data_IF_287199096820
#
_entry.id   IF_287199096820
#
_cell.length_a   1.000
_cell.length_b   1.000
_cell.length_c   1.000
_cell.angle_alpha   90.00
_cell.angle_beta   90.00
_cell.angle_gamma   90.00
#
_symmetry.space_group_name_H-M   'P 1'
#
loop_
_entity.id
_entity.type
_entity.pdbx_description
1 polymer ?
#
# COMPACT_ATOMS: atom_id res chain seq x y z
N UNK A 1 37.50 25.06 1.85
CA UNK A 1 37.03 23.80 2.62
C UNK A 1 37.35 24.46 4.00
N UNK A 2 37.11 25.87 4.62
CA UNK A 2 37.26 26.11 5.92
C UNK A 2 35.68 26.44 6.22
N UNK A 3 34.55 26.33 5.81
CA UNK A 3 33.09 26.56 5.81
C UNK A 3 32.09 25.67 6.42
N UNK A 4 32.69 24.27 5.99
CA UNK A 4 32.11 22.99 6.59
C UNK A 4 32.76 22.51 7.94
N UNK A 5 34.06 22.88 8.31
CA UNK A 5 34.74 22.46 9.61
C UNK A 5 34.53 23.22 10.23
N UNK A 6 34.19 24.72 10.18
CA UNK A 6 33.65 25.44 11.14
C UNK A 6 32.30 25.47 11.81
N UNK A 7 31.36 24.93 10.39
CA UNK A 7 29.47 24.51 11.16
C UNK A 7 30.22 22.96 12.26
N UNK A 8 30.96 22.17 12.13
CA UNK A 8 30.80 21.00 13.18
C UNK A 8 32.10 21.19 14.36
N UNK A 9 32.42 22.36 14.11
CA UNK A 9 33.14 22.43 15.94
C UNK A 9 32.34 23.80 16.84
N UNK A 10 31.11 24.18 16.19
CA UNK A 10 30.18 24.90 16.67
C UNK A 10 29.07 24.86 17.27
N UNK A 11 28.66 22.98 17.42
CA UNK A 11 27.46 22.25 17.98
C UNK A 11 28.21 22.24 19.45
N UNK A 12 27.89 22.63 20.44
CA UNK A 12 27.97 22.57 21.57
C UNK A 12 27.61 20.75 22.06
N UNK A 13 28.01 20.58 22.89
CA UNK A 13 27.26 18.83 22.42
C UNK A 13 25.98 18.87 23.27
N UNK A 14 24.84 19.84 23.71
CA UNK A 14 24.02 19.75 24.05
C UNK A 14 23.15 19.73 22.68
N UNK A 15 23.75 20.87 21.55
CA UNK A 15 22.96 20.70 19.69
C UNK A 15 23.66 18.97 19.05
N UNK A 16 24.50 18.57 19.87
CA UNK A 16 24.77 17.26 19.42
C UNK A 16 23.64 16.21 19.90
N UNK A 17 23.56 16.16 21.03
CA UNK A 17 22.44 15.84 21.70
C UNK A 17 20.93 15.74 21.02
N UNK A 18 20.66 16.88 21.30
CA UNK A 18 19.37 16.85 20.88
C UNK A 18 19.31 16.85 19.36
N UNK A 19 20.12 17.14 18.25
CA UNK A 19 19.93 16.82 16.87
C UNK A 19 19.89 15.16 17.02
N UNK A 20 20.87 14.25 17.61
CA UNK A 20 20.42 12.83 17.88
C UNK A 20 19.29 12.74 18.49
N UNK A 21 18.44 12.85 19.65
CA UNK A 21 16.90 12.78 19.75
C UNK A 21 16.04 13.02 19.32
N UNK A 22 16.21 14.06 18.14
CA UNK A 22 15.44 14.35 17.15
C UNK A 22 15.26 13.27 15.86
N UNK A 23 17.14 13.19 15.60
CA UNK A 23 16.43 11.96 14.70
C UNK A 23 15.98 10.50 14.87
N UNK A 24 16.41 10.52 16.50
CA UNK A 24 16.12 8.97 16.62
C UNK A 24 14.17 9.12 16.57
N UNK A 25 13.41 9.93 17.02
CA UNK A 25 12.01 10.51 17.21
C UNK A 25 11.74 10.37 15.79
N UNK A 26 12.34 10.83 14.74
CA UNK A 26 12.09 10.97 13.37
C UNK A 26 11.77 9.82 12.75
N UNK A 27 13.26 8.72 12.81
CA UNK A 27 13.08 7.52 12.82
C UNK A 27 11.77 6.80 13.18
N UNK A 28 11.71 7.02 14.21
CA UNK A 28 10.41 5.90 14.91
C UNK A 28 9.36 6.29 14.73
N UNK A 29 9.18 7.37 14.03
CA UNK A 29 7.53 7.92 13.83
C UNK A 29 7.55 7.69 12.29
N UNK A 30 9.08 7.52 11.38
CA UNK A 30 8.50 7.01 10.03
C UNK A 30 8.26 5.31 10.34
N UNK A 31 9.14 4.40 10.84
CA UNK A 31 9.17 3.18 11.51
C UNK A 31 7.36 2.63 11.44
N UNK A 32 6.73 3.44 12.50
CA UNK A 32 5.36 3.04 12.73
C UNK A 32 4.42 3.69 11.84
N UNK A 33 4.33 4.90 10.77
CA UNK A 33 4.04 4.92 9.62
C UNK A 33 4.01 4.24 8.50
N UNK A 34 5.58 3.49 8.35
CA UNK A 34 5.57 2.22 7.24
C UNK A 34 4.74 1.47 8.06
N UNK A 35 4.86 0.70 9.00
CA UNK A 35 4.33 -0.80 9.77
C UNK A 35 2.71 -0.45 9.63
N UNK A 36 2.05 0.51 9.82
CA UNK A 36 0.66 1.10 9.73
C UNK A 36 0.38 0.65 8.14
N UNK A 37 1.19 1.51 7.24
CA UNK A 37 1.12 1.16 5.74
C UNK A 37 0.92 0.29 5.18
N UNK A 38 1.86 -0.86 6.17
CA UNK A 38 1.95 -2.25 5.02
C UNK A 38 0.73 -3.45 5.83
N UNK A 39 0.66 -2.67 7.09
CA UNK A 39 -0.90 -3.54 7.79
C UNK A 39 -1.73 -3.07 6.78
N UNK A 40 -1.91 -1.42 6.79
CA UNK A 40 -3.42 -1.32 5.58
C UNK A 40 -3.19 -2.29 4.04
N UNK A 41 -2.34 -1.98 3.69
CA UNK A 41 -1.80 -2.51 2.15
C UNK A 41 -2.88 -4.17 2.51
N UNK A 42 -1.63 -5.09 3.18
CA UNK A 42 -1.88 -6.32 3.02
C UNK A 42 -3.41 -6.31 3.94
N UNK A 43 -4.38 -5.79 4.76
CA UNK A 43 -5.27 -6.05 4.91
C UNK A 43 -6.26 -5.86 3.20
N UNK A 44 -6.26 -4.94 2.89
CA UNK A 44 -6.79 -4.70 1.46
C UNK A 44 -6.63 -5.64 0.60
N UNK A 45 -4.97 -6.76 0.35
CA UNK A 45 -4.80 -7.59 -0.52
C UNK A 45 -5.62 -8.55 -0.36
N UNK A 46 -5.80 -8.89 1.18
CA UNK A 46 -6.31 -9.78 1.83
C UNK A 46 -7.60 -10.08 1.30
N UNK A 47 -8.61 -8.79 1.43
CA UNK A 47 -9.92 -8.32 1.16
C UNK A 47 -10.31 -8.65 -0.59
N UNK A 48 -9.40 -8.31 -1.28
CA UNK A 48 -9.52 -8.75 -2.55
C UNK A 48 -8.57 -9.80 -2.86
N UNK A 49 -8.26 -10.39 -2.19
CA UNK A 49 -7.55 -11.95 -2.66
C UNK A 49 -9.04 -12.73 -2.44
N UNK A 50 -9.62 -12.65 -1.42
CA UNK A 50 -11.10 -13.22 -0.88
C UNK A 50 -12.20 -13.04 -1.74
N UNK A 51 -11.99 -11.33 -2.28
CA UNK A 51 -13.32 -11.49 -3.23
C UNK A 51 -13.00 -12.38 -4.34
N UNK A 52 -12.18 -12.24 -4.71
CA UNK A 52 -11.92 -12.93 -6.24
C UNK A 52 -12.14 -14.35 -5.81
N UNK A 53 -11.69 -15.20 -4.86
CA UNK A 53 -11.70 -16.76 -4.88
C UNK A 53 -13.52 -16.78 -4.51
N UNK A 54 -14.14 -16.05 -3.89
CA UNK A 54 -15.74 -15.72 -4.20
C UNK A 54 -16.21 -15.97 -5.16
N UNK A 55 -15.93 -15.09 -5.99
CA UNK A 55 -16.44 -14.94 -7.40
C UNK A 55 -16.11 -15.81 -8.64
N UNK A 56 -14.38 -16.61 -8.30
CA UNK A 56 -14.11 -17.71 -8.52
C UNK A 56 -15.32 -18.93 -8.47
N UNK A 57 -15.11 -19.30 -7.60
CA UNK A 57 -16.15 -20.32 -6.86
C UNK A 57 -17.75 -20.08 -6.91
N UNK A 58 -18.46 -18.67 -7.43
CA UNK A 58 -19.26 -18.59 -7.62
C UNK A 58 -19.81 -18.92 -9.15
N UNK A 59 -19.01 -18.56 -10.12
CA UNK A 59 -18.67 -19.04 -11.43
C UNK A 59 -18.87 -20.19 -11.91
N UNK A 60 -17.37 -21.24 -11.11
CA UNK A 60 -17.71 -22.67 -11.32
C UNK A 60 -18.86 -23.13 -10.82
N UNK A 61 -19.52 -22.86 -9.69
CA UNK A 61 -20.96 -23.02 -9.38
C UNK A 61 -21.90 -22.71 -10.39
N UNK A 62 -22.41 -22.11 -11.24
CA UNK A 62 -22.83 -21.84 -12.25
C UNK A 62 -22.89 -22.54 -13.62
N UNK A 63 -21.23 -22.47 -14.14
CA UNK A 63 -20.78 -23.26 -15.16
C UNK A 63 -21.16 -24.74 -14.98
N UNK A 64 -21.66 -25.82 -13.66
CA UNK A 64 -22.10 -26.40 -13.57
C UNK A 64 -23.61 -26.74 -13.58
N UNK A 65 -24.04 -26.00 -13.36
CA UNK A 65 -25.76 -26.02 -13.78
C UNK A 65 -26.46 -25.38 -15.27
N UNK A 66 -25.58 -24.91 -15.80
CA UNK A 66 -25.83 -24.37 -17.31
C UNK A 66 -25.97 -25.57 -18.33
N UNK A 67 -27.32 -25.07 -18.88
CA UNK A 67 -28.19 -26.26 -19.74
C UNK A 67 -27.12 -26.11 -21.03
N UNK A 68 -25.94 -25.61 -21.65
CA UNK A 68 -25.71 -25.78 -22.95
C UNK A 68 -24.34 -24.87 -22.72
N UNK A 69 -23.19 -24.96 -23.77
CA UNK A 69 -21.98 -24.42 -23.91
C UNK A 69 -22.04 -23.15 -24.27
N UNK A 70 -23.12 -22.60 -24.51
CA UNK A 70 -23.09 -21.35 -24.91
C UNK A 70 -23.66 -20.04 -24.04
N UNK A 71 -24.97 -20.86 -23.03
CA UNK A 71 -24.61 -20.21 -21.68
C UNK A 71 -23.09 -20.66 -20.92
N UNK A 72 -22.64 -21.24 -21.09
CA UNK A 72 -21.22 -21.04 -20.18
C UNK A 72 -20.50 -20.42 -20.66
N UNK A 73 -20.56 -20.06 -21.89
CA UNK A 73 -19.46 -19.26 -22.57
C UNK A 73 -20.11 -17.79 -22.39
N UNK A 74 -21.27 -17.22 -22.23
CA UNK A 74 -21.56 -15.76 -21.90
C UNK A 74 -21.11 -15.47 -20.60
N UNK A 75 -20.77 -16.87 -19.66
CA UNK A 75 -20.73 -16.33 -18.40
C UNK A 75 -19.22 -16.30 -18.19
N UNK A 76 -18.65 -17.21 -18.56
CA UNK A 76 -17.50 -17.17 -18.68
C UNK A 76 -16.51 -15.69 -19.42
N UNK A 77 -17.50 -15.01 -20.77
CA UNK A 77 -17.08 -13.78 -21.04
C UNK A 77 -16.96 -12.83 -20.36
N UNK A 78 -18.58 -12.53 -19.22
CA UNK A 78 -18.63 -11.68 -18.32
C UNK A 78 -18.01 -11.77 -16.99
N UNK A 79 -17.86 -13.15 -16.91
CA UNK A 79 -16.20 -13.36 -15.54
C UNK A 79 -15.51 -12.32 -15.97
N UNK A 80 -14.72 -12.77 -17.18
CA UNK A 80 -13.09 -12.44 -17.58
C UNK A 80 -13.27 -10.53 -17.43
N UNK A 81 -14.75 -10.49 -17.93
CA UNK A 81 -14.65 -9.00 -18.08
C UNK A 81 -14.61 -8.20 -16.66
N UNK A 82 -15.10 -8.98 -16.12
CA UNK A 82 -15.90 -7.95 -14.87
C UNK A 82 -14.08 -8.33 -13.76
N UNK A 83 -13.22 -9.50 -13.84
CA UNK A 83 -11.92 -9.45 -13.55
C UNK A 83 -11.05 -8.79 -14.12
N UNK A 84 -11.35 -8.06 -15.18
CA UNK A 84 -10.55 -7.38 -15.63
C UNK A 84 -10.23 -6.12 -15.13
N UNK A 85 -11.58 -5.43 -15.24
CA UNK A 85 -12.23 -4.33 -14.65
C UNK A 85 -12.12 -4.19 -13.06
N UNK A 86 -11.89 -4.89 -11.94
CA UNK A 86 -11.78 -5.37 -10.46
C UNK A 86 -10.88 -4.75 -10.87
N UNK A 87 -9.29 -6.25 -11.00
CA UNK A 87 -7.74 -5.58 -11.23
C UNK A 87 -7.42 -4.55 -11.58
N UNK A 88 -8.05 -3.90 -12.83
CA UNK A 88 -7.62 -2.37 -12.66
C UNK A 88 -8.03 -1.40 -11.64
N UNK A 89 -9.57 -1.82 -11.03
CA UNK A 89 -9.82 -0.84 -9.83
C UNK A 89 -8.61 -0.76 -8.48
N UNK A 90 -8.56 -1.91 -8.20
CA UNK A 90 -7.89 -2.52 -7.45
C UNK A 90 -6.15 -2.24 -7.56
N UNK A 91 -5.70 -2.52 -8.55
CA UNK A 91 -4.36 -1.93 -8.90
C UNK A 91 -4.00 0.24 -8.47
N UNK A 92 -5.36 0.78 -9.60
CA UNK A 92 -5.21 1.79 -9.29
C UNK A 92 -5.13 2.27 -7.50
N UNK A 93 -5.75 1.30 -6.91
CA UNK A 93 -6.34 1.46 -5.07
C UNK A 93 -5.08 1.42 -4.43
N UNK A 94 -4.05 0.45 -5.39
CA UNK A 94 -3.01 0.55 -4.48
C UNK A 94 -2.20 1.30 -4.49
N UNK A 95 -2.38 2.12 -6.10
CA UNK A 95 -1.25 3.15 -6.06
C UNK A 95 -1.89 4.72 -5.20
N UNK A 96 -2.98 4.45 -5.11
CA UNK A 96 -3.52 5.54 -4.10
C UNK A 96 -2.99 5.33 -2.94
N UNK A 97 -3.23 4.35 -2.75
CA UNK A 97 -2.96 3.75 -0.77
C UNK A 97 -1.09 3.84 -0.52
N UNK A 98 -0.67 4.05 -1.81
CA UNK A 98 0.95 3.98 -1.42
C UNK A 98 1.30 5.91 -1.54
N UNK A 99 0.51 6.47 -2.73
CA UNK A 99 0.79 7.96 -2.78
C UNK A 99 0.61 8.45 -1.20
N UNK A 100 -0.67 8.24 -0.81
CA UNK A 100 -1.39 8.13 0.69
C UNK A 100 -0.27 8.64 1.68
N UNK A 101 0.39 6.78 1.79
CA UNK A 101 1.07 6.65 2.64
C UNK A 101 2.43 7.06 2.52
N UNK A 102 3.26 7.67 1.32
CA UNK A 102 4.15 8.60 1.09
C UNK A 102 3.95 10.00 1.73
N UNK A 103 2.66 10.65 1.33
CA UNK A 103 2.63 11.76 1.76
C UNK A 103 2.66 11.91 3.13
N UNK A 104 1.85 11.21 4.13
CA UNK A 104 1.78 10.78 5.69
C UNK A 104 3.18 10.79 5.69
N UNK A 105 4.17 10.40 5.50
CA UNK A 105 5.41 10.20 6.23
C UNK A 105 6.32 11.40 6.15
N UNK A 106 6.09 11.77 4.32
CA UNK A 106 6.31 13.36 4.38
C UNK A 106 6.24 14.51 5.28
N UNK A 107 4.87 14.23 5.96
CA UNK A 107 4.21 15.29 6.70
C UNK A 107 4.79 15.01 8.17
N UNK A 108 4.82 13.98 8.73
CA UNK A 108 5.41 13.55 9.78
C UNK A 108 7.08 13.86 10.15
N UNK A 109 7.86 14.06 8.93
CA UNK A 109 9.00 14.84 9.01
C UNK A 109 8.96 16.61 9.22
N UNK A 110 7.80 16.89 8.43
CA UNK A 110 8.28 18.38 8.76
C UNK A 110 7.12 18.70 10.12
N UNK A 111 6.72 18.13 11.37
CA UNK A 111 6.14 18.19 12.63
C UNK A 111 7.95 17.96 13.31
#
# INVERSE_FOLDING_TARGET
>A
MTKVSKLAQSAAPENLAELQKSGLEAVTTLNTAMAENVSRFYGEWMQFLSHRLRENVRVQQKILTCGSLEEARALQEDFLRRAMDEYSDESEKFVRMFQDATARALDSMKS
#
